data_IF_446433365963
#
_entry.id   IF_446433365963
#
_cell.length_a   1.000
_cell.length_b   1.000
_cell.length_c   1.000
_cell.angle_alpha   90.00
_cell.angle_beta   90.00
_cell.angle_gamma   90.00
#
_symmetry.space_group_name_H-M   'P 1'
#
loop_
_entity.id
_entity.type
_entity.pdbx_description
1 polymer ?
#
# COMPACT_ATOMS: atom_id res chain seq x y z
N UNK A 1 -5.10 -19.01 11.69
CA UNK A 1 -4.07 -18.46 10.55
C UNK A 1 -5.11 -18.67 9.10
N UNK A 2 -5.31 -17.84 8.34
CA UNK A 2 -6.41 -17.73 6.94
C UNK A 2 -4.69 -17.66 6.18
N UNK A 3 -3.82 -18.90 5.93
CA UNK A 3 -2.76 -19.02 5.26
C UNK A 3 -3.11 -18.60 3.58
N UNK A 4 -1.95 -17.83 2.95
CA UNK A 4 -2.27 -17.60 1.54
C UNK A 4 -2.12 -18.75 0.73
N UNK A 5 -3.34 -19.00 -0.33
CA UNK A 5 -3.34 -20.67 -0.56
C UNK A 5 -2.82 -20.18 -1.71
N UNK A 6 -2.66 -19.36 -2.54
CA UNK A 6 -2.07 -19.12 -3.83
C UNK A 6 -0.43 -19.23 -4.08
N UNK A 7 0.37 -19.29 -2.91
CA UNK A 7 1.89 -19.16 -3.18
C UNK A 7 2.57 -17.36 -3.18
N UNK A 8 1.36 -16.33 -2.56
CA UNK A 8 1.71 -15.42 -2.20
C UNK A 8 2.62 -15.60 -1.07
N UNK A 9 3.67 -14.57 -0.99
CA UNK A 9 4.50 -13.75 -0.41
C UNK A 9 4.44 -13.50 1.02
N UNK A 10 3.53 -12.15 0.31
CA UNK A 10 2.80 -11.13 1.02
C UNK A 10 1.49 -11.78 2.07
N UNK A 11 0.83 -11.79 3.04
CA UNK A 11 -0.05 -12.00 3.81
C UNK A 11 -1.26 -11.01 3.96
N UNK A 12 -1.01 -9.84 3.25
CA UNK A 12 -1.81 -8.69 3.00
C UNK A 12 -2.82 -9.03 2.36
N UNK A 13 -3.23 -9.61 1.35
CA UNK A 13 -4.49 -10.14 0.58
C UNK A 13 -5.09 -11.84 0.77
N UNK A 14 -4.55 -12.07 1.99
CA UNK A 14 -4.84 -13.59 2.64
C UNK A 14 -5.90 -13.22 3.97
N UNK A 15 -6.85 -14.27 3.35
CA UNK A 15 -8.04 -14.17 5.09
C UNK A 15 -8.87 -12.92 4.48
N UNK A 16 -9.07 -12.46 5.78
CA UNK A 16 -10.21 -11.28 5.56
C UNK A 16 -9.56 -10.00 6.27
N UNK A 17 -9.53 -9.67 5.12
CA UNK A 17 -8.63 -8.29 5.13
C UNK A 17 -10.12 -6.96 5.12
N UNK A 18 -9.67 -6.09 5.80
CA UNK A 18 -10.60 -5.02 6.32
C UNK A 18 -9.56 -3.70 5.93
N UNK A 19 -9.83 -2.91 5.03
CA UNK A 19 -9.29 -1.29 4.29
C UNK A 19 -10.29 -0.67 5.20
N UNK A 20 -9.45 0.89 5.57
CA UNK A 20 -10.07 1.76 5.63
C UNK A 20 -11.06 2.71 4.24
N UNK A 21 -12.00 3.19 4.40
CA UNK A 21 -12.94 3.47 3.61
C UNK A 21 -12.49 4.67 3.03
N UNK A 22 -11.80 5.86 4.00
CA UNK A 22 -11.23 6.61 3.49
C UNK A 22 -10.55 7.37 3.92
N UNK A 23 -9.19 8.48 3.58
CA UNK A 23 -7.86 8.80 4.35
C UNK A 23 -8.27 9.48 5.59
N UNK A 24 -7.55 8.54 6.38
CA UNK A 24 -8.15 9.14 8.02
C UNK A 24 -7.26 10.46 8.13
N UNK A 25 -5.76 10.95 7.93
CA UNK A 25 -4.74 12.23 8.04
C UNK A 25 -4.03 12.07 6.80
N UNK A 26 -3.09 13.21 6.70
CA UNK A 26 -1.95 13.20 5.93
C UNK A 26 -0.50 13.19 7.01
N UNK A 27 -0.11 12.44 5.85
CA UNK A 27 1.60 12.27 6.39
C UNK A 27 2.46 12.18 5.05
N UNK A 28 3.71 12.78 5.84
CA UNK A 28 4.95 12.57 4.79
C UNK A 28 5.25 11.25 4.94
N UNK A 29 5.71 10.33 3.97
CA UNK A 29 6.21 9.21 4.28
C UNK A 29 7.53 9.00 4.75
N UNK A 30 8.34 10.00 4.75
CA UNK A 30 9.71 10.11 5.25
C UNK A 30 9.78 11.34 5.24
N UNK A 31 11.20 11.99 6.13
CA UNK A 31 11.62 13.45 6.87
C UNK A 31 12.10 13.78 5.47
N UNK A 32 12.95 13.46 4.57
CA UNK A 32 14.13 13.18 3.58
C UNK A 32 13.46 12.33 2.24
N UNK A 33 13.65 13.01 1.14
CA UNK A 33 13.44 12.81 -0.08
C UNK A 33 14.24 11.15 -0.56
N UNK A 34 14.06 10.23 0.32
CA UNK A 34 14.93 9.03 0.10
C UNK A 34 13.81 7.87 0.15
N UNK A 35 14.30 7.35 -0.54
CA UNK A 35 13.18 5.68 -0.13
C UNK A 35 14.12 4.43 0.45
N UNK A 36 15.42 5.14 0.76
CA UNK A 36 16.31 3.56 0.55
C UNK A 36 15.82 2.96 2.45
N UNK A 37 15.23 1.83 2.05
CA UNK A 37 15.01 0.96 3.31
C UNK A 37 13.25 0.98 2.91
N UNK A 38 12.42 1.64 1.93
CA UNK A 38 11.43 1.35 1.65
C UNK A 38 10.62 1.56 3.19
N UNK A 39 9.54 0.47 2.62
CA UNK A 39 8.51 0.50 4.16
C UNK A 39 9.12 0.40 5.59
N UNK A 40 9.45 -0.88 5.02
CA UNK A 40 10.17 -1.25 6.52
C UNK A 40 10.73 -0.66 7.41
N UNK A 41 11.65 0.85 7.16
CA UNK A 41 12.54 1.71 7.83
C UNK A 41 11.85 2.89 7.72
N UNK A 42 10.29 3.03 7.06
CA UNK A 42 9.76 4.56 7.10
C UNK A 42 9.71 4.61 8.50
N UNK A 43 9.83 6.62 8.29
CA UNK A 43 8.81 7.25 9.05
C UNK A 43 7.33 6.89 9.79
N UNK A 44 6.66 6.76 7.95
CA UNK A 44 5.64 6.09 7.88
C UNK A 44 4.71 5.26 8.69
N UNK A 45 5.91 4.17 8.49
CA UNK A 45 5.07 2.83 8.65
C UNK A 45 5.05 2.77 10.44
N UNK A 46 6.23 3.42 11.19
CA UNK A 46 6.31 3.29 12.83
C UNK A 46 5.14 4.49 12.70
N UNK A 47 4.48 5.44 12.39
CA UNK A 47 3.72 6.20 12.87
C UNK A 47 2.55 5.81 12.82
N UNK A 48 1.98 4.73 11.77
CA UNK A 48 0.94 3.99 11.50
C UNK A 48 0.99 2.89 12.25
N UNK A 49 2.23 2.15 12.95
CA UNK A 49 1.80 0.73 13.72
C UNK A 49 2.23 1.00 15.01
N UNK A 50 2.10 2.27 15.49
CA UNK A 50 2.60 3.10 16.42
C UNK A 50 1.56 3.81 16.93
N UNK A 51 1.35 5.21 16.38
CA UNK A 51 -0.02 6.43 16.55
C UNK A 51 -0.73 5.66 16.26
N UNK A 52 -1.21 5.33 14.80
CA UNK A 52 -2.66 5.29 14.31
C UNK A 52 -3.48 3.98 14.84
N UNK A 53 -1.98 2.69 15.45
CA UNK A 53 -3.21 1.31 15.77
C UNK A 53 -3.45 1.90 17.08
N UNK A 54 -2.36 2.79 18.06
CA UNK A 54 -2.47 3.52 19.47
C UNK A 54 -4.12 4.22 19.63
N UNK A 55 -4.58 4.18 18.12
CA UNK A 55 -5.91 5.23 18.94
C UNK A 55 -6.87 4.28 18.26
N UNK A 56 -7.06 3.27 17.42
CA UNK A 56 -7.93 2.26 17.76
C UNK A 56 -8.59 1.51 18.71
N UNK A 57 -9.78 1.24 18.44
CA UNK A 57 -10.71 0.71 20.66
C UNK A 57 -9.78 -0.14 20.61
N UNK A 58 -9.91 -0.88 21.54
CA UNK A 58 -9.42 -2.04 22.00
C UNK A 58 -9.98 -3.02 21.81
N UNK A 59 -10.90 -2.87 21.47
CA UNK A 59 -11.56 -4.34 21.13
C UNK A 59 -11.29 -4.86 19.55
N UNK A 60 -11.16 -3.58 18.66
CA UNK A 60 -10.44 -3.93 17.46
C UNK A 60 -8.75 -3.93 17.58
N UNK A 61 -8.00 -3.60 18.57
CA UNK A 61 -6.56 -3.94 18.52
C UNK A 61 -6.58 -5.68 18.98
N UNK A 62 -7.71 -5.82 19.62
CA UNK A 62 -7.49 -7.61 20.00
C UNK A 62 -7.91 -8.15 18.59
N UNK A 63 -8.25 -8.14 17.96
CA UNK A 63 -8.72 -8.54 16.82
C UNK A 63 -7.88 -8.95 15.75
N UNK A 64 -6.82 -7.81 15.36
CA UNK A 64 -6.19 -7.45 14.21
C UNK A 64 -4.99 -8.38 14.76
N UNK A 65 -4.75 -9.03 13.07
CA UNK A 65 -3.64 -10.47 13.72
C UNK A 65 -2.45 -9.87 13.24
N UNK A 66 -0.75 -10.23 13.44
CA UNK A 66 0.71 -9.22 12.45
C UNK A 66 0.39 -10.34 11.27
N UNK A 67 0.42 -9.73 10.17
CA UNK A 67 0.41 -9.76 8.69
C UNK A 67 1.77 -9.96 8.34
N UNK A 68 2.54 -10.81 7.81
CA UNK A 68 3.48 -10.69 7.08
C UNK A 68 3.38 -9.43 5.83
N UNK A 69 3.89 -8.44 5.70
CA UNK A 69 4.28 -7.43 4.33
C UNK A 69 5.31 -7.98 3.46
N UNK A 70 5.10 -8.19 2.40
CA UNK A 70 6.03 -7.79 1.51
C UNK A 70 5.84 -6.16 1.16
N UNK A 71 7.09 -5.56 0.65
CA UNK A 71 7.14 -4.09 -0.01
C UNK A 71 8.27 -4.06 -0.75
N UNK A 72 8.28 -3.37 -2.30
CA UNK A 72 9.09 -2.89 -3.05
C UNK A 72 9.66 -2.32 -2.18
N UNK A 73 11.17 -2.66 -3.49
CA UNK A 73 12.55 -2.16 -2.68
C UNK A 73 12.96 -0.96 -3.43
N UNK A 74 12.77 -0.67 -4.59
CA UNK A 74 12.68 0.62 -5.51
C UNK A 74 14.10 0.51 -6.19
N UNK A 75 14.66 1.24 -6.78
CA UNK A 75 15.31 1.27 -8.18
C UNK A 75 16.93 0.20 -7.94
N UNK A 76 17.27 -0.14 -6.22
CA UNK A 76 18.54 -0.58 -5.98
C UNK A 76 18.86 -1.83 -6.95
N UNK A 77 19.98 -2.25 -7.50
CA UNK A 77 20.02 -3.26 -8.17
C UNK A 77 20.48 -4.56 -7.27
N UNK A 78 20.83 -4.49 -5.38
CA UNK A 78 21.14 -5.68 -4.71
C UNK A 78 20.43 -5.77 -3.70
N UNK A 79 19.27 -5.16 -3.29
CA UNK A 79 17.90 -5.39 -2.36
C UNK A 79 17.67 -6.56 -2.83
N UNK A 80 16.57 -7.29 -2.07
CA UNK A 80 15.57 -7.95 -2.16
C UNK A 80 14.02 -7.36 -1.56
N UNK A 81 13.10 -7.64 -1.86
CA UNK A 81 11.83 -6.96 -1.53
C UNK A 81 11.69 -6.88 0.31
N UNK A 82 11.58 -6.10 0.86
CA UNK A 82 11.35 -6.40 1.96
C UNK A 82 10.58 -7.09 2.85
N UNK A 83 10.97 -7.06 4.01
CA UNK A 83 9.53 -8.44 4.91
C UNK A 83 9.44 -7.74 6.31
N UNK A 84 8.47 -7.50 6.88
CA UNK A 84 8.08 -6.89 7.75
C UNK A 84 6.97 -7.86 8.71
N UNK A 85 6.24 -7.26 9.72
CA UNK A 85 5.18 -7.84 10.14
C UNK A 85 4.46 -7.02 11.38
N UNK A 86 3.54 -6.63 10.94
CA UNK A 86 2.59 -5.21 10.71
C UNK A 86 1.35 -5.58 11.18
N UNK A 87 0.71 -4.86 12.07
CA UNK A 87 -0.87 -4.65 12.27
C UNK A 87 -1.35 -4.02 11.79
N UNK A 88 -1.18 -2.86 11.25
CA UNK A 88 -1.85 -1.75 10.14
C UNK A 88 -0.55 -2.26 9.04
N UNK A 89 -1.08 -1.67 7.82
CA UNK A 89 0.09 -1.54 6.90
C UNK A 89 -1.19 -0.93 5.71
N UNK A 90 -0.34 -0.03 4.86
CA UNK A 90 -0.59 0.70 2.88
C UNK A 90 -0.76 -0.64 2.31
N UNK A 91 -2.01 -0.49 1.68
CA UNK A 91 -1.63 -1.03 0.37
C UNK A 91 -0.61 -1.53 -0.79
N UNK A 92 0.20 -2.46 -1.36
CA UNK A 92 0.60 -2.00 -2.35
C UNK A 92 -0.01 -2.01 -4.09
N UNK A 93 0.76 -1.68 -5.07
CA UNK A 93 -0.22 -1.51 -6.44
C UNK A 93 -0.87 -2.70 -6.63
N UNK A 94 -0.50 -3.91 -6.63
CA UNK A 94 -1.08 -4.89 -7.43
C UNK A 94 -2.16 -5.54 -6.44
N UNK A 95 -2.65 -5.07 -4.67
CA UNK A 95 -3.44 -5.24 -4.49
C UNK A 95 -4.83 -3.98 -4.40
N UNK A 96 -4.31 -3.22 -5.45
CA UNK A 96 -5.68 -2.51 -5.85
C UNK A 96 -5.89 -2.58 -7.28
N UNK A 97 -4.64 -2.11 -8.41
CA UNK A 97 -4.88 -2.71 -9.48
C UNK A 97 -3.95 -3.92 -10.10
N UNK A 98 -5.02 -4.23 -11.28
CA UNK A 98 -4.33 -5.27 -12.04
C UNK A 98 -3.56 -4.60 -13.03
N UNK A 99 -2.37 -4.90 -13.89
CA UNK A 99 -1.92 -4.22 -14.76
C UNK A 99 -3.09 -4.27 -16.17
N UNK A 100 -3.21 -3.18 -16.61
CA UNK A 100 -4.11 -2.71 -18.23
C UNK A 100 -3.79 -3.49 -19.21
N UNK A 101 -4.14 -3.09 -20.50
CA UNK A 101 -3.82 -3.24 -22.13
C UNK A 101 -2.63 -2.44 -21.98
N UNK A 102 -2.23 -1.32 -21.81
CA UNK A 102 -1.39 -0.20 -22.29
C UNK A 102 -0.25 -0.20 -21.43
N UNK A 103 0.16 -1.05 -22.53
CA UNK A 103 1.92 -1.03 -21.84
C UNK A 103 2.51 -0.52 -21.57
N UNK A 104 2.16 0.99 -21.60
CA UNK A 104 2.91 2.62 -21.20
C UNK A 104 2.60 2.58 -19.88
N UNK A 105 1.43 1.75 -19.30
CA UNK A 105 0.53 2.23 -18.17
C UNK A 105 0.59 0.66 -17.16
N UNK A 106 1.79 0.53 -16.74
CA UNK A 106 2.15 -1.32 -16.06
C UNK A 106 2.70 -0.54 -14.95
N UNK A 107 1.75 -1.20 -13.63
CA UNK A 107 2.58 -0.50 -12.24
C UNK A 107 3.32 -1.65 -12.15
N UNK A 108 3.01 -2.88 -12.23
CA UNK A 108 3.44 -4.44 -12.08
C UNK A 108 5.03 -4.24 -12.24
N UNK A 109 5.61 -3.09 -13.17
CA UNK A 109 6.78 -2.76 -13.89
C UNK A 109 7.42 -2.01 -12.87
N UNK A 110 6.51 -1.10 -12.45
CA UNK A 110 6.85 -0.34 -10.79
C UNK A 110 7.22 -1.01 -9.32
N UNK A 111 6.83 -1.94 -8.94
CA UNK A 111 6.74 -2.49 -8.18
C UNK A 111 7.24 -3.68 -7.87
N UNK A 112 8.46 -3.70 -7.29
CA UNK A 112 9.21 -4.79 -7.47
C UNK A 112 8.88 -5.75 -6.60
N UNK A 113 7.44 -5.54 -5.66
CA UNK A 113 6.48 -6.67 -4.54
C UNK A 113 5.49 -6.86 -5.38
N UNK A 114 5.32 -6.85 -6.80
CA UNK A 114 3.84 -6.61 -7.62
C UNK A 114 3.40 -8.43 -7.49
N UNK A 115 4.55 -9.13 -7.92
CA UNK A 115 4.15 -10.34 -7.66
C UNK A 115 4.10 -11.45 -6.28
N UNK A 116 4.41 -10.51 -5.10
CA UNK A 116 4.33 -11.26 -3.82
C UNK A 116 2.84 -11.03 -2.94
N UNK A 117 1.79 -10.07 -3.84
CA UNK A 117 0.62 -10.51 -3.54
C UNK A 117 -0.22 -10.65 -4.29
N UNK A 118 -1.53 -10.12 -4.61
CA UNK A 118 -2.92 -10.55 -5.28
C UNK A 118 -3.57 -8.53 -5.39
N UNK A 119 -4.31 -8.95 -6.41
CA UNK A 119 -5.43 -7.45 -6.14
C UNK A 119 -6.48 -8.54 -5.05
N UNK A 120 -6.99 -7.61 -4.25
CA UNK A 120 -7.84 -7.70 -3.39
C UNK A 120 -9.27 -7.66 -3.88
N UNK A 121 -10.43 -8.90 -3.81
CA UNK A 121 -11.34 -9.06 -3.92
C UNK A 121 -12.16 -7.95 -4.32
N UNK A 122 -12.68 -6.82 -3.45
CA UNK A 122 -12.99 -6.02 -3.31
C UNK A 122 -12.68 -5.00 -4.91
N UNK A 123 -11.09 -4.75 -5.00
CA UNK A 123 -10.65 -4.11 -6.46
C UNK A 123 -11.09 -5.05 -7.37
N UNK A 124 -11.04 -5.89 -7.64
CA UNK A 124 -11.04 -7.07 -8.63
C UNK A 124 -12.46 -7.38 -9.06
N UNK A 125 -13.46 -7.60 -7.86
CA UNK A 125 -15.06 -7.48 -8.04
C UNK A 125 -15.20 -6.40 -9.04
N UNK A 126 -14.93 -5.03 -8.79
CA UNK A 126 -14.99 -4.06 -9.99
C UNK A 126 -14.35 -3.80 -11.21
N UNK A 127 -13.40 -4.97 -11.07
CA UNK A 127 -12.38 -5.00 -12.36
C UNK A 127 -11.60 -3.82 -13.10
N UNK A 128 -10.92 -3.42 -11.32
CA UNK A 128 -9.53 -2.76 -11.22
C UNK A 128 -9.24 -2.69 -12.41
N UNK A 129 -8.19 -1.97 -13.27
CA UNK A 129 -7.07 -2.22 -13.78
C UNK A 129 -6.66 -0.83 -13.96
N UNK A 130 -5.30 -0.63 -14.40
CA UNK A 130 -4.00 0.80 -14.53
C UNK A 130 -5.12 1.36 -15.66
N UNK A 131 -6.02 0.97 -16.31
CA UNK A 131 -6.67 1.26 -17.57
C UNK A 131 -8.17 1.41 -17.01
N UNK A 132 -8.61 0.75 -16.10
CA UNK A 132 -9.80 1.09 -15.41
C UNK A 132 -10.22 1.01 -13.70
N UNK A 133 -9.61 2.23 -13.12
CA UNK A 133 -9.76 2.43 -12.04
C UNK A 133 -10.69 3.76 -11.30
N UNK A 134 -10.98 5.04 -12.39
CA UNK A 134 -11.92 5.68 -11.87
C UNK A 134 -12.43 5.78 -9.71
N UNK A 135 -13.92 6.00 -9.96
CA UNK A 135 -14.36 6.22 -8.46
C UNK A 135 -13.93 4.78 -7.40
N UNK A 136 -13.16 4.37 -8.33
CA UNK A 136 -13.15 2.69 -7.19
C UNK A 136 -12.31 2.65 -6.35
N UNK A 137 -11.16 3.12 -6.72
CA UNK A 137 -9.48 3.46 -5.88
C UNK A 137 -9.60 4.73 -5.04
N UNK A 138 -10.51 6.03 -5.52
CA UNK A 138 -10.46 7.25 -4.88
C UNK A 138 -10.75 7.38 -3.66
N UNK A 139 -10.40 7.93 -2.49
CA UNK A 139 -10.68 8.21 -1.48
C UNK A 139 -10.68 9.80 -1.04
N UNK A 140 -11.59 9.71 -0.21
CA UNK A 140 -11.83 11.26 0.90
C UNK A 140 -11.01 11.80 1.56
N UNK A 141 -9.98 13.07 1.67
CA UNK A 141 -10.15 13.49 3.03
C UNK A 141 -10.95 15.03 3.35
N UNK A 142 -11.71 14.81 4.32
CA UNK A 142 -12.76 16.13 4.71
C UNK A 142 -13.14 16.48 3.59
N UNK A 143 -13.83 15.79 2.89
CA UNK A 143 -14.70 15.86 1.62
C UNK A 143 -14.49 16.21 0.54
N UNK A 144 -13.24 15.95 0.39
CA UNK A 144 -12.44 15.89 -1.22
C UNK A 144 -12.19 15.21 -1.90
N UNK A 145 -11.59 14.43 -3.15
CA UNK A 145 -10.78 13.98 -3.23
C UNK A 145 -9.48 13.91 -3.09
N UNK A 146 -8.55 13.44 -3.10
CA UNK A 146 -7.08 13.71 -2.14
C UNK A 146 -6.27 12.15 -2.51
N UNK A 147 -4.59 12.15 -2.78
CA UNK A 147 -3.85 11.51 -2.93
C UNK A 147 -3.74 10.74 -2.00
N UNK A 148 -3.29 9.48 -1.66
CA UNK A 148 -3.34 8.88 -0.68
C UNK A 148 -1.76 7.58 -1.08
N UNK A 149 -0.90 7.49 -0.01
CA UNK A 149 0.38 6.39 0.39
C UNK A 149 0.23 4.97 0.08
N UNK A 150 1.16 4.50 -1.08
CA UNK A 150 1.09 3.11 -1.07
C UNK A 150 2.29 3.01 -0.28
N UNK A 151 2.71 1.56 -0.10
CA UNK A 151 3.73 0.83 0.79
C UNK A 151 5.19 0.79 -0.38
N UNK A 152 4.95 0.69 -1.43
CA UNK A 152 6.04 0.47 -2.34
C UNK A 152 6.86 1.25 -2.96
N UNK A 153 8.30 1.33 -2.56
CA UNK A 153 8.95 2.24 -3.20
C UNK A 153 9.28 1.82 -5.38
N UNK A 154 9.12 3.34 -5.74
CA UNK A 154 8.97 2.91 -7.33
C UNK A 154 10.59 2.17 -7.79
N UNK A 155 10.35 1.05 -8.24
CA UNK A 155 11.62 0.73 -9.31
C UNK A 155 12.07 1.50 -10.11
N UNK A 156 11.43 2.00 -10.79
CA UNK A 156 12.12 3.21 -11.76
C UNK A 156 12.01 4.24 -11.04
N UNK A 157 12.24 5.43 -9.91
CA UNK A 157 12.84 6.24 -9.09
C UNK A 157 13.62 5.35 -7.77
N UNK A 158 14.95 6.40 -7.91
CA UNK A 158 15.43 6.09 -6.55
C UNK A 158 15.35 6.58 -5.37
N UNK A 159 14.01 7.56 -5.33
CA UNK A 159 13.68 8.85 -4.13
C UNK A 159 12.09 8.89 -4.03
N UNK A 160 11.34 8.17 -5.00
CA UNK A 160 10.02 8.14 -4.87
C UNK A 160 9.21 6.78 -4.53
N UNK A 161 8.11 6.48 -4.22
CA UNK A 161 6.95 5.94 -3.40
C UNK A 161 6.30 5.98 -4.04
N UNK A 162 5.57 5.00 -4.49
CA UNK A 162 3.70 4.91 -5.53
C UNK A 162 2.79 5.43 -4.83
N UNK A 163 2.01 5.78 -5.23
CA UNK A 163 0.73 6.63 -4.70
C UNK A 163 -0.24 6.92 -5.16
N UNK A 164 -1.59 7.12 -4.74
CA UNK A 164 -2.79 6.87 -6.12
C UNK A 164 -3.18 8.36 -5.85
N UNK A 165 -3.22 8.82 -6.91
CA UNK A 165 -3.76 10.66 -7.44
C UNK A 165 -5.06 10.30 -7.18
N UNK A 166 -5.59 11.48 -6.57
CA UNK A 166 -6.72 11.93 -6.18
C UNK A 166 -8.03 11.83 -7.47
N UNK A 167 -7.41 11.25 -8.57
CA UNK A 167 -8.16 11.07 -9.91
C UNK A 167 -8.76 9.67 -9.42
N UNK A 168 -8.08 8.83 -9.23
CA UNK A 168 -7.61 7.18 -8.94
C UNK A 168 -6.39 6.49 -9.43
N UNK A 169 -5.81 7.51 -10.38
CA UNK A 169 -4.47 6.25 -10.74
C UNK A 169 -3.65 6.68 -10.14
N UNK A 170 -2.45 5.99 -10.53
CA UNK A 170 -0.82 5.65 -9.74
C UNK A 170 -0.03 7.00 -10.17
N UNK A 171 1.06 7.16 -9.70
CA UNK A 171 1.83 7.96 -9.77
C UNK A 171 3.09 7.51 -8.49
N UNK A 172 4.09 8.16 -8.66
CA UNK A 172 5.34 8.08 -8.08
C UNK A 172 5.13 9.26 -6.94
N UNK A 173 5.85 9.45 -5.86
CA UNK A 173 6.15 10.91 -5.72
C UNK A 173 7.14 10.89 -4.28
N UNK A 174 7.70 11.98 -3.95
CA UNK A 174 8.59 12.33 -2.62
C UNK A 174 8.50 11.94 -1.34
N UNK A 175 8.91 10.89 -0.61
CA UNK A 175 8.78 10.80 0.83
C UNK A 175 8.05 12.00 1.31
N UNK A 176 8.91 13.49 1.23
CA UNK A 176 8.70 14.38 2.24
C UNK A 176 7.41 15.38 1.80
N UNK A 177 6.50 14.71 0.94
CA UNK A 177 5.44 15.61 0.29
C UNK A 177 4.36 14.64 1.20
N UNK A 178 3.37 15.63 1.66
CA UNK A 178 2.13 14.89 2.33
C UNK A 178 0.84 14.25 1.19
N UNK A 179 0.72 13.28 1.67
CA UNK A 179 -0.58 12.67 1.26
C UNK A 179 -1.20 11.91 2.07
N UNK A 180 -2.46 11.67 1.65
CA UNK A 180 -3.66 10.71 2.71
C UNK A 180 -3.19 9.37 3.14
N UNK A 181 -3.52 9.20 3.88
CA UNK A 181 -3.05 7.76 5.09
C UNK A 181 -4.36 6.85 5.05
N UNK A 182 -4.69 5.55 4.63
CA UNK A 182 -5.46 4.70 4.05
C UNK A 182 -5.40 2.99 4.41
N UNK A 183 -4.82 3.09 5.53
CA UNK A 183 -4.68 1.87 6.20
C UNK A 183 -5.27 0.43 5.76
N UNK A 184 -4.85 -0.51 5.77
CA UNK A 184 -5.67 -2.06 5.90
C UNK A 184 -4.92 -3.05 7.30
N UNK A 185 -5.72 -3.77 7.16
CA UNK A 185 -5.30 -5.02 8.52
C UNK A 185 -5.81 -6.45 8.26
N UNK A 186 -5.59 -6.98 9.01
CA UNK A 186 -6.31 -8.65 9.02
C UNK A 186 -6.92 -8.89 10.11
N UNK A 187 -7.82 -9.51 10.25
CA UNK A 187 -8.25 -10.50 11.52
C UNK A 187 -8.44 -11.86 11.60
N UNK A 188 -8.18 -12.20 12.71
CA UNK A 188 -8.14 -13.41 12.88
C UNK A 188 -9.61 -14.82 12.62
#
# INVERSE_FOLDING_TARGET
MSECTNGEASETACGFVVEFADIITEQKFNSLDTNVGGWKDSELRTYINGTIYNLLPSELQNVIVPTKVVSGHGNTSGETNFETQDKLYLLSAHEIWEDGEDENNRIGENDTSYSNTRQLDYYKNQRVTTDSYDRKTIKEYKESDNSWWLRSADSSDASAFLYVIFNGSWDSSWPSDLYGISPAFRIA
#
